data_IF_930423019716
#
_entry.id   IF_930423019716
#
_cell.length_a   1.000
_cell.length_b   1.000
_cell.length_c   1.000
_cell.angle_alpha   90.00
_cell.angle_beta   90.00
_cell.angle_gamma   90.00
#
_symmetry.space_group_name_H-M   'P 1'
#
loop_
_entity.id
_entity.type
_entity.pdbx_description
1 polymer ?
#
# COMPACT_ATOMS: atom_id res chain seq x y z
N UNK A 1 -37.55 -2.13 40.24
CA UNK A 1 -38.63 -3.19 38.87
C UNK A 1 -37.77 -3.63 37.62
N UNK A 2 -36.71 -4.66 37.85
CA UNK A 2 -36.80 -5.61 37.03
C UNK A 2 -36.97 -5.21 35.61
N UNK A 3 -35.31 -5.19 35.21
CA UNK A 3 -35.32 -6.47 34.58
C UNK A 3 -36.49 -7.78 33.46
N UNK A 4 -36.24 -7.02 32.03
CA UNK A 4 -36.66 -8.20 31.18
C UNK A 4 -36.79 -6.89 29.79
N UNK A 5 -35.42 -7.82 29.26
CA UNK A 5 -35.37 -7.65 27.48
C UNK A 5 -33.78 -8.16 27.08
N UNK A 6 -33.33 -9.32 27.30
CA UNK A 6 -32.13 -10.37 26.90
C UNK A 6 -33.25 -11.16 26.56
N UNK A 7 -33.56 -11.70 25.18
CA UNK A 7 -34.11 -12.30 24.47
C UNK A 7 -34.08 -12.41 23.00
N UNK A 8 -33.15 -12.97 22.30
CA UNK A 8 -33.02 -13.17 20.84
C UNK A 8 -31.52 -13.16 20.64
N UNK A 9 -31.16 -14.45 21.09
CA UNK A 9 -31.75 -16.07 20.27
C UNK A 9 -31.59 -16.03 18.87
N UNK A 10 -30.25 -15.64 17.95
CA UNK A 10 -30.36 -16.09 16.58
C UNK A 10 -29.01 -17.22 16.49
N UNK A 11 -29.23 -18.32 16.41
CA UNK A 11 -28.44 -19.34 15.88
C UNK A 11 -28.37 -19.42 15.09
N UNK A 12 -27.36 -19.48 14.20
CA UNK A 12 -27.23 -20.15 12.61
C UNK A 12 -25.71 -20.55 12.49
N UNK A 13 -26.05 -21.99 13.09
CA UNK A 13 -24.78 -22.95 12.59
C UNK A 13 -24.64 -23.28 10.98
N UNK A 14 -23.97 -23.01 10.40
CA UNK A 14 -23.60 -23.43 8.89
C UNK A 14 -22.27 -24.44 8.87
N UNK A 15 -22.71 -25.51 8.77
CA UNK A 15 -21.46 -26.58 8.78
C UNK A 15 -21.26 -26.63 6.78
N UNK A 16 -19.83 -26.17 6.67
CA UNK A 16 -19.19 -26.19 5.64
C UNK A 16 -18.27 -27.01 5.41
N UNK A 17 -18.91 -28.18 4.55
CA UNK A 17 -17.68 -29.31 3.89
C UNK A 17 -16.62 -28.38 2.89
N UNK A 18 -15.86 -29.69 2.58
CA UNK A 18 -14.97 -29.34 1.27
C UNK A 18 -13.55 -28.45 1.64
N UNK A 19 -12.78 -28.82 0.74
CA UNK A 19 -11.87 -29.86 0.22
C UNK A 19 -10.56 -29.59 0.21
N UNK A 20 -9.69 -31.01 0.24
CA UNK A 20 -8.38 -31.17 0.70
C UNK A 20 -7.60 -30.81 -0.48
N UNK A 21 -6.97 -29.77 -0.97
CA UNK A 21 -6.16 -29.12 -1.89
C UNK A 21 -4.89 -29.65 -1.98
N UNK A 22 -4.66 -31.10 -2.89
CA UNK A 22 -3.18 -31.45 -2.77
C UNK A 22 -2.43 -31.13 -3.35
N UNK A 23 -1.29 -30.79 -2.68
CA UNK A 23 -0.26 -29.79 -3.09
C UNK A 23 0.81 -30.35 -4.31
N UNK A 24 1.44 -30.62 -5.29
CA UNK A 24 2.11 -30.64 -5.91
C UNK A 24 3.35 -30.25 -5.15
N UNK A 25 4.16 -31.59 -5.06
CA UNK A 25 5.85 -31.22 -4.64
C UNK A 25 6.38 -31.17 -5.82
N UNK A 26 6.66 -30.07 -6.14
CA UNK A 26 7.60 -30.06 -7.44
C UNK A 26 9.31 -29.94 -7.04
N UNK A 27 9.71 -31.41 -7.26
CA UNK A 27 11.34 -31.69 -7.18
C UNK A 27 11.74 -30.69 -8.30
N UNK A 28 12.53 -29.22 -7.54
CA UNK A 28 12.93 -28.21 -8.42
C UNK A 28 14.78 -28.89 -8.70
N UNK A 29 15.17 -29.32 -9.56
CA UNK A 29 16.17 -30.11 -9.86
C UNK A 29 17.31 -28.41 -10.68
N UNK A 30 18.80 -28.65 -9.64
CA UNK A 30 19.36 -27.57 -9.53
C UNK A 30 20.50 -27.43 -11.22
N UNK A 31 20.48 -26.01 -11.72
CA UNK A 31 20.94 -26.12 -13.11
C UNK A 31 21.26 -24.54 -13.36
N UNK A 32 22.78 -24.93 -13.02
CA UNK A 32 23.47 -23.64 -13.29
C UNK A 32 23.08 -21.87 -14.56
N UNK A 33 23.59 -21.41 -13.85
CA UNK A 33 23.42 -20.26 -14.33
C UNK A 33 22.60 -19.62 -15.55
N UNK A 34 21.86 -18.71 -15.87
CA UNK A 34 21.25 -17.32 -16.93
C UNK A 34 20.62 -16.70 -16.31
N UNK A 35 21.27 -15.43 -15.78
CA UNK A 35 20.01 -14.30 -15.85
C UNK A 35 18.82 -14.12 -16.46
N UNK A 36 17.69 -14.82 -16.58
CA UNK A 36 16.18 -14.78 -17.64
C UNK A 36 15.56 -14.65 -16.86
N UNK A 37 14.58 -13.09 -17.39
CA UNK A 37 13.20 -12.50 -16.73
C UNK A 37 12.29 -14.22 -16.44
N UNK A 38 11.98 -14.47 -15.09
CA UNK A 38 10.91 -15.42 -14.79
C UNK A 38 9.59 -15.05 -15.16
N UNK A 39 9.73 -15.41 -16.65
CA UNK A 39 7.88 -15.61 -16.74
C UNK A 39 7.80 -16.73 -16.87
N UNK A 40 6.73 -16.75 -15.49
CA UNK A 40 5.78 -17.91 -15.19
C UNK A 40 4.70 -18.54 -15.61
N UNK A 41 5.05 -19.76 -16.54
CA UNK A 41 4.71 -20.53 -17.25
C UNK A 41 3.37 -21.71 -16.32
N UNK A 42 2.53 -21.01 -15.62
CA UNK A 42 1.56 -21.68 -14.97
C UNK A 42 0.12 -20.96 -15.04
N UNK A 43 -0.36 -21.20 -15.48
CA UNK A 43 -2.53 -20.80 -15.71
C UNK A 43 -2.36 -19.38 -14.98
N UNK A 44 -1.29 -18.76 -15.00
CA UNK A 44 -1.68 -16.82 -14.18
C UNK A 44 -1.94 -15.84 -14.91
N UNK A 45 -2.96 -15.00 -14.56
CA UNK A 45 -3.50 -14.01 -15.69
C UNK A 45 -2.09 -12.97 -15.54
N UNK A 46 -1.83 -13.20 -16.78
CA UNK A 46 -0.46 -12.20 -17.44
C UNK A 46 -0.46 -11.15 -16.74
N UNK A 47 0.56 -10.94 -15.30
CA UNK A 47 0.81 -9.91 -15.21
C UNK A 47 1.41 -8.46 -15.85
N UNK A 48 0.98 -7.64 -16.45
CA UNK A 48 1.37 -6.40 -16.86
C UNK A 48 2.32 -5.90 -15.98
N UNK A 49 3.69 -6.26 -16.48
CA UNK A 49 4.96 -5.40 -15.83
C UNK A 49 4.91 -3.68 -15.80
N UNK A 50 4.47 -3.21 -15.07
CA UNK A 50 4.46 -1.63 -15.36
C UNK A 50 5.95 -0.86 -14.96
N UNK A 51 6.70 -0.31 -15.50
CA UNK A 51 8.15 0.23 -15.05
C UNK A 51 7.30 2.01 -14.65
N UNK A 52 7.33 2.16 -13.92
CA UNK A 52 7.26 3.50 -12.80
C UNK A 52 8.30 3.89 -12.21
N UNK A 53 8.11 5.26 -12.70
CA UNK A 53 9.20 6.55 -11.59
C UNK A 53 8.65 7.96 -11.93
N UNK A 54 9.69 8.59 -10.84
CA UNK A 54 8.99 9.51 -10.73
C UNK A 54 8.91 10.75 -12.02
N UNK A 55 8.02 11.60 -12.05
CA UNK A 55 8.16 12.57 -13.48
C UNK A 55 9.13 13.20 -13.32
N UNK A 56 9.64 13.45 -14.41
CA UNK A 56 10.45 14.68 -14.55
C UNK A 56 9.66 16.04 -15.01
N UNK A 57 9.94 17.05 -14.21
CA UNK A 57 9.59 18.56 -13.85
C UNK A 57 9.00 18.85 -15.21
N UNK A 58 10.10 18.85 -16.43
CA UNK A 58 10.34 19.23 -17.96
C UNK A 58 8.84 18.30 -18.69
N UNK A 59 8.52 16.99 -17.97
CA UNK A 59 7.84 16.26 -18.88
C UNK A 59 6.13 16.67 -18.72
N UNK A 60 6.04 17.33 -19.60
CA UNK A 60 4.43 17.08 -20.04
C UNK A 60 3.78 15.86 -20.38
N UNK A 61 3.89 14.77 -19.71
CA UNK A 61 3.13 13.97 -19.84
C UNK A 61 1.44 14.35 -19.77
N UNK A 62 0.59 14.34 -20.95
CA UNK A 62 -1.06 14.31 -20.74
C UNK A 62 -1.74 13.62 -20.56
N UNK A 63 -1.67 12.05 -20.09
CA UNK A 63 -2.74 11.08 -19.56
C UNK A 63 -2.63 10.63 -18.60
N UNK A 64 -3.36 11.53 -17.65
CA UNK A 64 -3.51 11.18 -16.06
C UNK A 64 -4.07 9.54 -16.49
N UNK A 65 -3.60 8.98 -15.47
CA UNK A 65 -3.91 7.11 -15.11
C UNK A 65 -4.20 6.57 -13.74
N UNK A 66 -5.38 6.01 -13.79
CA UNK A 66 -5.80 5.24 -12.38
C UNK A 66 -4.61 4.52 -11.71
N UNK A 67 -4.03 4.62 -10.30
CA UNK A 67 -3.45 3.21 -10.02
C UNK A 67 -3.91 2.31 -9.94
N UNK A 68 -3.00 1.07 -10.50
CA UNK A 68 -3.40 -0.04 -11.30
C UNK A 68 -4.37 -0.11 -12.36
N UNK A 69 -4.84 1.15 -13.09
CA UNK A 69 -4.96 0.66 -14.80
C UNK A 69 -4.11 0.11 -15.10
N UNK A 70 -4.81 -0.63 -16.29
CA UNK A 70 -4.25 -1.77 -17.37
C UNK A 70 -3.56 -1.14 -18.24
N UNK A 71 -2.94 -0.42 -17.81
CA UNK A 71 -1.68 0.11 -18.70
C UNK A 71 -0.48 -0.73 -18.61
N UNK A 72 -0.15 -1.20 -20.26
CA UNK A 72 1.48 -1.95 -20.62
C UNK A 72 2.02 -0.71 -20.66
N UNK A 73 3.32 -0.55 -20.13
CA UNK A 73 4.53 0.11 -19.92
C UNK A 73 4.78 1.12 -19.06
N UNK A 74 5.36 2.49 -19.40
CA UNK A 74 6.31 3.02 -18.97
C UNK A 74 4.73 4.19 -18.11
N UNK A 75 5.10 4.46 -16.70
CA UNK A 75 4.26 5.50 -15.85
C UNK A 75 4.94 5.99 -15.27
N UNK A 76 4.59 7.59 -14.99
CA UNK A 76 5.37 8.53 -14.24
C UNK A 76 4.68 8.65 -13.11
N UNK A 77 4.76 9.05 -11.85
CA UNK A 77 4.43 9.43 -10.20
C UNK A 77 4.44 10.99 -10.29
N UNK A 78 3.26 11.65 -9.26
CA UNK A 78 4.01 12.99 -8.74
C UNK A 78 3.10 13.33 -8.25
N UNK A 79 3.26 13.77 -7.03
CA UNK A 79 2.69 14.25 -5.54
C UNK A 79 2.18 15.65 -5.78
N UNK A 80 1.15 15.87 -5.68
CA UNK A 80 0.09 17.35 -6.44
C UNK A 80 0.65 18.52 -4.50
N UNK A 81 1.44 19.77 -5.33
CA UNK A 81 1.48 20.58 -3.93
C UNK A 81 2.79 20.34 -4.20
N UNK A 82 3.80 19.23 -4.37
CA UNK A 82 5.43 18.92 -4.44
C UNK A 82 5.81 19.07 -3.32
N UNK A 83 5.35 17.85 -2.23
CA UNK A 83 6.19 18.22 -0.62
C UNK A 83 7.01 17.02 -1.25
N UNK A 84 8.65 17.44 -1.05
CA UNK A 84 9.94 17.14 -1.44
C UNK A 84 9.89 16.00 -0.19
N UNK A 85 9.90 14.97 -0.89
CA UNK A 85 10.50 13.64 0.24
C UNK A 85 11.70 12.95 0.12
N UNK A 86 12.56 14.14 -1.00
CA UNK A 86 14.38 13.90 -1.08
C UNK A 86 14.88 12.47 -1.03
N UNK A 87 14.74 11.86 0.24
CA UNK A 87 15.56 10.58 0.64
C UNK A 87 14.36 9.09 0.25
N UNK A 88 13.04 9.38 0.34
CA UNK A 88 12.35 8.49 0.32
C UNK A 88 11.56 8.16 -1.11
N UNK A 89 12.05 9.12 -2.13
CA UNK A 89 11.20 8.83 -3.37
C UNK A 89 11.92 7.11 -4.09
N UNK A 90 12.92 6.85 -3.81
CA UNK A 90 13.26 5.70 -4.70
C UNK A 90 12.22 4.17 -3.61
N UNK A 91 12.42 4.62 -2.78
CA UNK A 91 11.34 2.96 -1.93
C UNK A 91 9.84 3.71 -2.05
N UNK A 92 9.38 4.67 -2.74
CA UNK A 92 7.93 4.86 -2.48
C UNK A 92 7.95 4.23 -3.91
N UNK A 93 8.67 4.42 -5.00
CA UNK A 93 8.21 3.96 -6.29
C UNK A 93 8.99 2.45 -6.71
N UNK A 94 9.22 1.81 -5.60
CA UNK A 94 9.65 0.62 -5.06
C UNK A 94 8.42 0.14 -4.91
N UNK A 95 7.98 0.61 -3.92
CA UNK A 95 6.30 0.17 -2.80
C UNK A 95 5.47 0.32 -4.30
N UNK A 96 5.44 1.12 -5.20
CA UNK A 96 4.02 1.76 -5.73
C UNK A 96 4.31 0.97 -6.65
N UNK A 97 5.07 0.27 -7.16
CA UNK A 97 5.56 -0.84 -8.99
C UNK A 97 4.80 -2.24 -7.99
N UNK A 98 5.48 -2.46 -7.38
CA UNK A 98 5.37 -4.03 -6.72
C UNK A 98 3.61 -3.73 -6.42
N UNK A 99 2.96 -2.69 -5.67
CA UNK A 99 1.91 -3.17 -5.63
C UNK A 99 0.86 -2.24 -6.41
N UNK A 100 1.60 -2.37 -7.91
CA UNK A 100 0.73 -1.63 -9.06
C UNK A 100 -0.56 -2.48 -9.57
N UNK A 101 -0.66 -3.77 -9.58
CA UNK A 101 -1.41 -4.59 -9.68
C UNK A 101 -2.25 -5.37 -8.86
N UNK A 102 -2.48 -4.54 -7.71
CA UNK A 102 -2.77 -4.89 -6.62
C UNK A 102 -4.08 -4.74 -6.62
N UNK A 103 -5.23 -4.98 -6.62
CA UNK A 103 -6.72 -4.10 -6.48
C UNK A 103 -7.33 -4.59 -5.29
N UNK A 104 -6.48 -5.09 -4.34
CA UNK A 104 -6.84 -5.10 -2.97
C UNK A 104 -6.37 -3.32 -2.53
N UNK A 105 -7.11 -3.82 -1.29
CA UNK A 105 -6.46 -2.12 -0.16
C UNK A 105 -5.87 -2.88 0.45
N UNK A 106 -4.97 -3.81 0.53
CA UNK A 106 -4.28 -4.02 1.25
C UNK A 106 -2.49 -3.83 0.38
N UNK A 107 -1.87 -3.44 1.39
CA UNK A 107 -0.49 -3.65 1.08
C UNK A 107 0.19 -4.60 0.95
N UNK A 108 0.90 -4.85 -0.26
CA UNK A 108 1.96 -5.75 0.17
C UNK A 108 3.07 -5.17 0.78
N UNK A 109 3.57 -5.24 2.18
CA UNK A 109 4.26 -4.86 2.41
C UNK A 109 5.94 -4.73 2.22
N UNK A 110 6.48 -3.56 1.90
CA UNK A 110 7.64 -3.67 1.79
C UNK A 110 8.86 -4.06 2.78
N UNK A 111 9.91 -3.86 2.55
CA UNK A 111 10.82 -3.89 3.57
C UNK A 111 11.15 -2.60 4.28
N UNK A 112 10.91 -1.43 4.02
CA UNK A 112 10.86 -0.60 4.58
C UNK A 112 9.64 0.62 5.49
N UNK A 113 8.18 -0.29 4.21
CA UNK A 113 7.15 1.00 4.49
C UNK A 113 6.44 -0.74 5.15
N UNK A 114 5.79 0.21 6.65
CA UNK A 114 5.05 -0.98 7.52
C UNK A 114 4.02 -0.26 7.81
N UNK A 115 3.31 -0.82 8.69
CA UNK A 115 1.74 -0.09 9.77
C UNK A 115 2.74 -0.48 11.09
N UNK A 116 3.71 -0.65 11.65
CA UNK A 116 4.12 -0.51 12.61
C UNK A 116 5.80 -0.94 12.53
N UNK A 117 5.95 0.43 13.82
CA UNK A 117 7.38 0.63 13.60
C UNK A 117 8.16 0.29 14.92
N UNK A 118 8.86 -0.91 14.88
CA UNK A 118 9.29 -1.16 16.20
C UNK A 118 8.81 -0.59 17.73
N UNK A 119 9.51 0.33 18.26
CA UNK A 119 9.20 0.56 20.00
C UNK A 119 8.51 2.32 19.94
N UNK A 120 8.20 2.57 18.31
CA UNK A 120 8.55 4.30 18.37
C UNK A 120 7.47 4.31 18.12
N UNK A 121 6.24 3.69 17.08
CA UNK A 121 4.76 3.71 16.32
C UNK A 121 4.17 2.78 15.30
N UNK A 122 2.91 2.67 15.80
CA UNK A 122 1.88 2.10 14.94
C UNK A 122 0.56 2.67 14.24
N UNK A 123 0.07 2.83 13.35
CA UNK A 123 -0.86 2.76 12.54
C UNK A 123 -2.08 2.48 12.94
N UNK A 124 -2.93 2.84 13.86
CA UNK A 124 -4.16 2.32 14.08
C UNK A 124 -5.26 3.23 13.15
N UNK A 125 -5.40 2.27 12.46
CA UNK A 125 -6.36 3.01 11.03
C UNK A 125 -7.89 2.67 11.43
N UNK A 126 -9.03 3.23 11.61
CA UNK A 126 -10.22 2.70 11.83
C UNK A 126 -10.91 2.55 10.92
N UNK A 127 -10.27 2.62 9.56
CA UNK A 127 -11.47 2.62 8.13
C UNK A 127 -11.15 1.58 7.76
N UNK A 128 -12.38 0.82 7.59
CA UNK A 128 -11.94 -0.67 6.82
C UNK A 128 -11.76 -0.53 5.23
N UNK A 129 -11.80 0.55 4.24
CA UNK A 129 -11.98 1.11 3.06
C UNK A 129 -10.25 1.61 3.23
N UNK A 130 -9.52 1.78 4.17
CA UNK A 130 -7.86 2.73 3.94
C UNK A 130 -7.07 1.84 4.73
N UNK A 131 -5.90 1.74 4.07
CA UNK A 131 -4.48 1.39 4.92
C UNK A 131 -3.38 2.03 4.20
N UNK A 132 -2.97 2.49 5.48
CA UNK A 132 -1.43 3.37 5.54
C UNK A 132 -0.40 2.69 6.12
N UNK A 133 0.86 2.49 5.33
CA UNK A 133 2.18 2.71 5.68
C UNK A 133 3.04 3.92 6.02
N UNK A 134 4.15 3.71 6.99
CA UNK A 134 4.72 4.51 7.66
C UNK A 134 6.27 3.79 6.58
N UNK A 135 7.03 4.91 6.81
CA UNK A 135 8.82 4.39 6.76
C UNK A 135 9.38 4.15 7.63
N UNK A 136 9.60 3.36 7.95
CA UNK A 136 10.77 2.85 9.31
C UNK A 136 12.29 3.41 8.49
N UNK A 137 12.72 4.16 9.53
CA UNK A 137 13.68 4.41 10.18
C UNK A 137 14.36 4.96 11.02
N UNK A 138 15.69 4.27 11.34
CA UNK A 138 15.70 4.02 13.21
C UNK A 138 16.43 5.41 13.67
N UNK A 139 16.54 6.56 12.22
CA UNK A 139 16.54 7.88 12.95
C UNK A 139 15.90 8.75 13.28
N UNK A 140 14.69 8.42 12.49
CA UNK A 140 13.67 9.60 12.08
C UNK A 140 12.44 9.71 13.42
N UNK A 141 12.39 11.14 13.78
CA UNK A 141 11.15 10.92 14.52
C UNK A 141 9.59 10.41 13.92
N UNK A 142 8.87 11.02 14.40
CA UNK A 142 7.48 10.51 14.24
C UNK A 142 6.71 11.84 13.67
N UNK A 143 7.15 12.90 13.76
CA UNK A 143 6.87 14.44 12.92
C UNK A 143 7.58 14.41 11.67
N UNK A 144 8.39 13.88 11.39
CA UNK A 144 9.28 13.49 10.33
C UNK A 144 8.89 12.73 9.45
N UNK A 145 8.30 11.78 9.70
CA UNK A 145 8.43 10.24 8.93
C UNK A 145 7.26 10.46 8.21
N UNK A 146 7.58 9.88 6.87
CA UNK A 146 6.63 10.15 5.68
C UNK A 146 5.69 8.96 5.92
N UNK A 147 4.37 9.03 5.71
CA UNK A 147 3.00 8.19 5.20
C UNK A 147 3.15 8.07 4.54
N UNK A 148 2.15 6.57 3.86
CA UNK A 148 1.43 6.21 2.21
C UNK A 148 -0.01 5.82 2.72
N UNK A 149 -0.60 6.17 1.59
CA UNK A 149 -2.17 5.93 2.14
C UNK A 149 -2.69 5.30 0.44
N UNK A 150 -3.40 4.49 0.37
CA UNK A 150 -3.85 3.68 0.12
C UNK A 150 -5.54 3.48 0.27
N UNK A 151 -6.85 4.09 -0.93
CA UNK A 151 -8.18 4.16 -0.25
C UNK A 151 -8.35 3.35 -1.85
N UNK A 152 -9.18 2.45 -1.64
CA UNK A 152 -9.88 1.87 -2.32
C UNK A 152 -11.19 2.29 -2.60
N UNK A 153 -12.16 2.80 -3.36
CA UNK A 153 -13.31 3.20 -3.90
C UNK A 153 -13.92 2.61 -4.85
N UNK A 154 -14.07 1.56 -5.33
CA UNK A 154 -14.44 1.12 -6.56
C UNK A 154 -14.54 1.78 -7.60
N UNK A 155 -14.90 1.77 -8.74
CA UNK A 155 -13.44 0.83 -9.28
C UNK A 155 -12.18 2.16 -9.54
N UNK A 156 -12.16 2.84 -8.19
CA UNK A 156 -10.83 3.44 -8.48
C UNK A 156 -9.71 2.81 -7.12
N UNK A 157 -8.48 3.26 -6.82
CA UNK A 157 -7.55 3.14 -5.92
C UNK A 157 -7.35 4.49 -6.28
N UNK A 158 -7.20 5.15 -4.62
CA UNK A 158 -6.47 6.65 -5.05
C UNK A 158 -4.99 6.16 -4.07
N UNK A 159 -3.93 6.88 -4.18
CA UNK A 159 -2.90 7.04 -3.42
C UNK A 159 -2.37 8.89 -3.00
N UNK A 160 -2.42 8.48 -1.31
CA UNK A 160 -2.03 9.72 -0.89
C UNK A 160 -0.41 9.70 0.05
N UNK A 161 -0.18 10.81 -0.19
CA UNK A 161 1.26 10.62 0.80
C UNK A 161 1.33 12.23 1.55
N UNK A 162 1.82 11.97 2.99
CA UNK A 162 1.80 12.92 3.93
C UNK A 162 3.54 12.85 4.01
N UNK A 163 4.47 13.77 4.28
CA UNK A 163 6.09 13.66 4.16
C UNK A 163 6.16 13.81 5.89
N UNK A 164 5.25 14.54 6.39
CA UNK A 164 5.93 14.69 7.64
C UNK A 164 4.44 15.75 8.26
N UNK A 165 4.66 15.62 9.85
CA UNK A 165 3.70 16.02 10.40
C UNK A 165 1.92 15.54 10.10
N UNK A 166 1.87 13.78 10.07
CA UNK A 166 1.06 13.27 9.24
C UNK A 166 -0.16 13.21 10.42
N UNK A 167 0.24 13.05 11.82
CA UNK A 167 -0.66 12.69 12.55
C UNK A 167 -0.92 14.25 13.63
N UNK A 168 -1.58 14.24 14.41
CA UNK A 168 -1.93 14.53 15.12
C UNK A 168 -1.21 14.39 16.60
N UNK A 169 -0.41 14.73 17.42
CA UNK A 169 -0.14 14.67 18.65
C UNK A 169 -0.86 13.84 19.21
N UNK A 170 -0.92 13.03 19.00
CA UNK A 170 -1.48 11.51 20.16
C UNK A 170 -1.36 11.75 21.77
N UNK A 171 -1.89 12.35 22.54
CA UNK A 171 -1.58 12.40 23.94
C UNK A 171 -1.77 10.71 24.48
N UNK A 172 -1.87 9.40 24.27
CA UNK A 172 -2.38 8.28 24.41
C UNK A 172 -1.37 7.28 24.32
N UNK A 173 0.20 7.53 25.25
CA UNK A 173 0.74 6.86 25.45
C UNK A 173 0.39 5.27 26.14
N UNK A 174 -0.77 4.72 25.63
CA UNK A 174 -0.82 3.48 26.36
C UNK A 174 0.61 2.18 25.98
N UNK A 175 1.70 2.47 26.77
CA UNK A 175 2.56 1.52 26.46
C UNK A 175 3.74 2.43 25.88
N UNK A 176 4.94 1.54 25.85
CA UNK A 176 6.26 2.24 24.94
C UNK A 176 6.18 2.80 23.64
N UNK A 177 4.93 2.75 22.63
CA UNK A 177 5.04 3.10 21.84
C UNK A 177 3.69 4.00 21.59
N UNK A 178 3.96 4.92 20.41
CA UNK A 178 3.12 5.68 20.12
C UNK A 178 1.77 5.38 18.88
N UNK A 179 0.08 5.66 19.56
CA UNK A 179 -0.34 4.92 18.56
C UNK A 179 -1.10 6.22 17.15
N UNK A 180 -1.35 5.77 16.34
CA UNK A 180 -1.32 7.17 15.67
C UNK A 180 -2.74 6.73 15.22
N UNK A 181 -3.86 7.73 15.74
CA UNK A 181 -5.35 7.36 15.12
C UNK A 181 -5.77 8.62 14.20
N UNK A 182 -5.74 9.96 14.64
CA UNK A 182 -5.77 11.05 14.38
C UNK A 182 -5.18 11.38 13.35
N UNK A 183 -5.22 11.46 11.77
CA UNK A 183 -4.59 11.81 11.33
C UNK A 183 -4.77 13.75 11.10
N UNK A 184 -3.84 14.36 10.12
CA UNK A 184 -3.95 15.49 10.01
C UNK A 184 -4.47 16.02 8.53
N UNK A 185 -5.62 15.47 7.99
CA UNK A 185 -6.14 15.86 6.80
C UNK A 185 -5.23 16.65 5.73
N UNK A 186 -5.10 17.48 6.12
CA UNK A 186 -4.24 19.25 5.53
C UNK A 186 -2.96 18.64 4.74
N UNK A 187 -2.22 17.90 5.39
CA UNK A 187 -0.92 17.59 5.45
C UNK A 187 -0.49 16.13 4.06
N UNK A 188 -2.01 15.70 3.90
CA UNK A 188 -2.02 14.88 2.73
C UNK A 188 -2.08 15.32 1.25
N UNK A 189 -1.17 14.60 0.55
CA UNK A 189 -1.35 15.06 -0.81
C UNK A 189 -1.77 14.05 -1.62
N UNK A 190 -2.23 14.48 -2.52
CA UNK A 190 -2.78 12.95 -3.99
C UNK A 190 -1.43 12.78 -4.99
N UNK A 191 -1.05 11.53 -5.15
CA UNK A 191 -0.20 10.77 -6.34
C UNK A 191 -1.11 10.85 -7.33
N UNK A 192 -0.66 11.52 -8.04
CA UNK A 192 -1.10 11.02 -9.52
C UNK A 192 -0.15 10.40 -10.59
N UNK A 193 -1.09 10.04 -11.12
CA UNK A 193 0.12 8.79 -12.32
C UNK A 193 -0.36 9.12 -13.47
N UNK A 194 1.12 9.20 -14.62
CA UNK A 194 0.58 9.49 -16.25
C UNK A 194 1.59 8.63 -17.13
N UNK A 195 1.41 8.16 -18.05
CA UNK A 195 1.87 7.64 -18.78
C UNK A 195 2.96 8.08 -19.55
N UNK A 196 3.60 7.70 -19.70
CA UNK A 196 4.65 8.29 -20.41
C UNK A 196 4.72 7.92 -21.79
N UNK A 197 4.61 9.54 -22.64
CA UNK A 197 4.42 9.00 -23.94
C UNK A 197 5.35 8.29 -24.67
N UNK A 198 5.01 7.12 -25.90
CA UNK A 198 5.85 6.63 -26.29
C UNK A 198 6.66 7.54 -27.62
N UNK A 199 8.10 7.47 -27.47
CA UNK A 199 8.96 7.76 -28.38
C UNK A 199 8.74 7.51 -29.55
#
# INVERSE_FOLDING_TARGET
>A
MFSLLRLCLGIVTVAGISTSVAVPVVLNSQGKNTVTTRVSTGGGRSRVSVKLEKCDTSSSSTTEVDFGAASGGEVCWKIEGEPQLSSSETSLTSLLQDNWNITSQDWNEAQDWKKECDSKWEVWSTGESEKQLGLCNSSQELAETPFVKKKHESPKTSISICASNCWEDSSSTSGSRKQLQSEQTSNWKPVKFFKKGGA
#
